data_IF_239542977180
#
_entry.id   IF_239542977180
#
_cell.length_a   1.000
_cell.length_b   1.000
_cell.length_c   1.000
_cell.angle_alpha   90.00
_cell.angle_beta   90.00
_cell.angle_gamma   90.00
#
_symmetry.space_group_name_H-M   'P 1'
#
loop_
_entity.id
_entity.type
_entity.pdbx_description
1 polymer ?
#
# COMPACT_ATOMS: atom_id res chain seq x y z
N UNK A 1 -19.78 -3.06 -16.53
CA UNK A 1 -19.68 -1.79 -15.87
C UNK A 1 -19.08 -0.83 -16.30
N UNK A 2 -19.01 0.93 -16.62
CA UNK A 2 -18.28 1.53 -16.98
C UNK A 2 -17.39 2.08 -15.81
N UNK A 3 -16.28 2.38 -16.59
CA UNK A 3 -15.12 3.07 -15.38
C UNK A 3 -14.40 4.59 -16.26
N UNK A 4 -14.96 5.75 -15.88
CA UNK A 4 -14.47 6.89 -16.90
C UNK A 4 -13.09 7.17 -16.50
N UNK A 5 -13.30 6.87 -15.30
CA UNK A 5 -11.15 7.37 -15.08
C UNK A 5 -10.71 6.21 -14.69
N UNK A 6 -9.28 6.28 -15.22
CA UNK A 6 -8.55 4.98 -15.35
C UNK A 6 -6.75 5.57 -15.28
N UNK A 7 -6.16 5.10 -14.51
CA UNK A 7 -4.48 5.21 -14.30
C UNK A 7 -4.30 3.54 -14.88
N UNK A 8 -3.49 3.58 -16.04
CA UNK A 8 -3.25 2.14 -16.60
C UNK A 8 -1.57 2.08 -16.71
N UNK A 9 -0.83 1.47 -15.90
CA UNK A 9 0.76 1.29 -16.30
C UNK A 9 1.20 -0.18 -16.20
N UNK A 10 0.41 -0.91 -17.62
CA UNK A 10 0.89 -2.27 -17.84
C UNK A 10 1.70 -2.39 -18.28
N UNK A 11 2.40 -3.89 -17.80
CA UNK A 11 3.78 -4.44 -17.90
C UNK A 11 3.41 -5.78 -18.42
N UNK A 12 4.56 -5.90 -19.07
CA UNK A 12 4.88 -7.75 -19.78
C UNK A 12 5.24 -8.61 -18.43
N UNK A 13 5.33 -7.98 -16.98
CA UNK A 13 5.54 -8.69 -15.99
C UNK A 13 4.60 -8.64 -14.84
N UNK A 14 4.96 -9.19 -13.76
CA UNK A 14 3.91 -9.28 -12.44
C UNK A 14 3.97 -7.67 -11.99
N UNK A 15 4.10 -7.11 -12.17
CA UNK A 15 4.69 -5.28 -11.87
C UNK A 15 3.62 -4.57 -12.48
N UNK A 16 2.78 -4.73 -13.11
CA UNK A 16 1.71 -3.58 -13.68
C UNK A 16 0.88 -3.31 -13.05
N UNK A 17 0.81 -2.07 -12.78
CA UNK A 17 -0.42 -1.22 -12.02
C UNK A 17 -1.72 -1.13 -12.72
N UNK A 18 -3.21 -1.27 -12.32
CA UNK A 18 -4.07 -0.55 -13.41
C UNK A 18 -5.04 0.07 -11.90
N UNK A 19 -5.13 1.04 -12.02
CA UNK A 19 -6.41 1.94 -11.32
C UNK A 19 -7.55 2.27 -11.93
N UNK A 20 -8.75 1.84 -11.74
CA UNK A 20 -10.13 2.01 -12.39
C UNK A 20 -11.21 2.51 -11.53
N UNK A 21 -11.88 3.52 -11.99
CA UNK A 21 -12.45 4.42 -10.65
C UNK A 21 -13.96 4.86 -11.72
N UNK A 22 -14.82 4.38 -10.80
CA UNK A 22 -16.09 5.49 -11.06
C UNK A 22 -16.54 7.18 -10.92
N UNK A 23 -15.68 7.09 -9.72
CA UNK A 23 -15.47 8.83 -9.64
C UNK A 23 -14.15 8.95 -9.73
N UNK A 24 -14.40 10.82 -9.72
CA UNK A 24 -12.99 11.44 -10.48
C UNK A 24 -11.62 11.22 -9.91
N UNK A 25 -10.93 11.27 -10.64
CA UNK A 25 -9.15 11.09 -10.35
C UNK A 25 -8.79 12.47 -10.28
N UNK A 26 -8.14 13.07 -9.44
CA UNK A 26 -7.50 14.17 -9.64
C UNK A 26 -5.94 13.89 -9.02
N UNK A 27 -5.29 15.22 -9.62
CA UNK A 27 -3.94 15.02 -9.39
C UNK A 27 -2.93 13.66 -9.75
N UNK A 28 -3.91 12.53 -10.50
CA UNK A 28 -3.22 11.48 -10.43
C UNK A 28 -1.68 11.09 -11.27
N UNK A 29 -0.99 10.37 -10.29
CA UNK A 29 0.68 10.15 -10.64
C UNK A 29 0.91 8.81 -10.58
N UNK A 30 1.29 8.69 -11.32
CA UNK A 30 2.03 7.29 -11.41
C UNK A 30 4.34 7.79 -10.62
N UNK A 31 3.70 6.82 -9.85
CA UNK A 31 5.79 7.08 -8.89
C UNK A 31 6.22 5.73 -8.98
N UNK A 32 7.63 6.08 -8.90
CA UNK A 32 8.43 5.05 -8.66
C UNK A 32 9.57 5.40 -7.68
N UNK A 33 8.53 4.97 -6.29
CA UNK A 33 9.76 5.55 -5.31
C UNK A 33 10.67 4.97 -4.62
N UNK A 34 11.02 3.68 -4.41
CA UNK A 34 12.42 2.82 -4.12
C UNK A 34 12.84 2.18 -5.68
N UNK A 35 12.27 1.53 -6.41
CA UNK A 35 12.74 0.64 -7.61
C UNK A 35 11.77 1.64 -8.93
N UNK A 36 12.79 1.81 -10.02
CA UNK A 36 12.69 2.88 -11.10
C UNK A 36 11.65 1.94 -11.98
N UNK A 37 11.20 0.75 -11.86
CA UNK A 37 10.26 -0.23 -12.63
C UNK A 37 8.95 -0.59 -11.82
N UNK A 38 9.10 -0.64 -10.74
CA UNK A 38 7.95 -0.82 -9.83
C UNK A 38 6.57 0.61 -9.49
N UNK A 39 5.93 0.54 -9.93
CA UNK A 39 4.61 1.72 -9.84
C UNK A 39 3.99 1.75 -8.55
N UNK A 40 4.02 2.88 -8.82
CA UNK A 40 2.80 3.09 -7.45
C UNK A 40 1.32 4.30 -7.86
N UNK A 41 0.72 3.87 -7.85
CA UNK A 41 -0.92 5.11 -8.13
C UNK A 41 -1.33 5.84 -7.45
N UNK A 42 -1.21 7.20 -7.55
CA UNK A 42 -1.48 8.53 -6.35
C UNK A 42 -2.49 9.51 -6.90
N UNK A 43 -3.50 9.21 -6.05
CA UNK A 43 -5.02 9.99 -6.64
C UNK A 43 -5.51 10.78 -5.80
N UNK A 44 -5.90 11.92 -5.87
CA UNK A 44 -6.98 12.31 -5.35
C UNK A 44 -8.09 11.71 -5.56
N UNK A 45 -8.89 11.16 -4.73
CA UNK A 45 -10.70 10.66 -5.49
C UNK A 45 -11.56 11.79 -4.39
N UNK A 46 -12.44 12.18 -5.54
CA UNK A 46 -13.38 12.92 -5.36
C UNK A 46 -14.82 12.68 -5.35
N UNK A 47 -15.52 12.24 -3.85
CA UNK A 47 -16.81 11.63 -3.42
C UNK A 47 -17.73 12.63 -4.29
N UNK A 48 -18.57 11.89 -4.14
CA UNK A 48 -20.25 12.68 -4.66
C UNK A 48 -20.36 13.77 -3.44
N UNK A 49 -19.75 14.20 -2.28
CA UNK A 49 -20.22 14.80 -1.78
C UNK A 49 -19.42 16.48 -1.58
N UNK A 50 -18.58 16.01 -2.66
CA UNK A 50 -17.69 17.34 -3.18
C UNK A 50 -16.09 16.81 -2.10
N UNK A 51 -16.30 16.27 -1.44
CA UNK A 51 -15.06 15.74 -0.44
C UNK A 51 -13.66 15.39 -1.14
N UNK A 52 -12.47 15.03 -0.63
CA UNK A 52 -11.26 14.47 -1.39
C UNK A 52 -10.70 13.83 -0.39
N UNK A 53 -10.26 12.40 -1.16
CA UNK A 53 -9.42 11.63 -0.41
C UNK A 53 -8.14 11.60 -0.87
N UNK A 54 -7.04 11.24 -0.35
CA UNK A 54 -5.83 11.15 -0.77
C UNK A 54 -6.16 9.35 -0.90
N UNK A 55 -5.73 8.75 -2.06
CA UNK A 55 -5.30 7.54 -2.49
C UNK A 55 -4.20 6.95 -2.74
N UNK A 56 -3.38 6.08 -2.25
CA UNK A 56 -2.33 5.34 -2.56
C UNK A 56 -2.38 4.09 -2.68
N UNK A 57 -2.27 3.47 -4.30
CA UNK A 57 -1.93 2.36 -4.55
C UNK A 57 -0.49 2.28 -4.52
N UNK A 58 -0.05 0.65 -3.75
CA UNK A 58 0.77 0.62 -3.97
C UNK A 58 1.55 -1.14 -4.40
N UNK A 59 2.39 -2.13 -4.82
CA UNK A 59 2.06 -3.31 -4.95
C UNK A 59 4.15 -3.20 -4.51
N UNK A 60 5.06 -3.11 -3.62
CA UNK A 60 6.33 -3.15 -3.15
C UNK A 60 6.66 -4.62 -3.69
N UNK A 61 7.87 -5.09 -4.30
CA UNK A 61 8.42 -6.29 -4.68
C UNK A 61 8.60 -7.32 -3.68
N UNK A 62 8.34 -8.36 -3.67
CA UNK A 62 8.38 -9.37 -2.58
C UNK A 62 10.15 -9.46 -2.37
N UNK A 63 10.29 -9.86 -1.55
CA UNK A 63 11.86 -10.59 -1.39
C UNK A 63 11.80 -11.51 -2.60
N UNK A 64 13.09 -11.41 -3.48
CA UNK A 64 13.34 -12.67 -4.22
C UNK A 64 14.47 -13.05 -4.61
N UNK A 65 15.05 -14.53 -3.69
CA UNK A 65 16.38 -14.12 -3.66
C UNK A 65 17.32 -14.27 -4.98
N UNK A 66 16.95 -14.28 -6.03
CA UNK A 66 17.56 -13.71 -7.44
C UNK A 66 17.42 -12.34 -7.75
N UNK A 67 16.39 -11.50 -7.56
CA UNK A 67 16.66 -10.09 -7.90
C UNK A 67 16.54 -9.01 -6.87
N UNK A 68 15.57 -9.55 -5.69
CA UNK A 68 15.66 -8.55 -4.57
C UNK A 68 16.14 -9.56 -3.52
N UNK A 69 17.22 -9.68 -3.12
CA UNK A 69 17.24 -10.57 -1.73
C UNK A 69 16.61 -10.06 -0.49
N UNK A 70 16.38 -9.53 -0.69
CA UNK A 70 16.32 -8.15 0.78
C UNK A 70 14.71 -7.90 0.90
N UNK A 71 14.65 -7.63 2.12
CA UNK A 71 13.20 -6.79 1.45
C UNK A 71 13.36 -5.16 1.90
N UNK A 72 14.71 -4.47 1.89
CA UNK A 72 14.85 -3.44 2.47
C UNK A 72 13.95 -2.23 2.05
N UNK A 73 14.21 -2.33 0.36
CA UNK A 73 13.48 -2.12 -0.46
C UNK A 73 11.89 -1.92 -0.67
N UNK A 74 11.05 -3.09 -0.44
CA UNK A 74 9.56 -3.32 0.01
C UNK A 74 9.26 -2.75 1.33
N UNK A 75 10.45 -2.58 1.85
CA UNK A 75 10.19 -1.83 3.64
C UNK A 75 10.35 -0.19 3.23
N UNK A 76 11.51 -0.02 2.49
CA UNK A 76 11.13 1.57 2.34
C UNK A 76 9.80 2.23 1.59
N UNK A 77 10.05 0.99 0.85
CA UNK A 77 8.52 1.83 -0.30
C UNK A 77 7.10 1.97 0.65
N UNK A 78 7.35 0.58 1.49
CA UNK A 78 5.87 1.12 2.42
C UNK A 78 6.08 2.40 3.36
N UNK A 79 7.34 2.42 3.81
CA UNK A 79 7.85 3.72 5.23
C UNK A 79 7.44 5.40 4.55
N UNK A 80 8.11 5.56 2.97
CA UNK A 80 7.69 6.52 2.23
C UNK A 80 6.48 7.08 2.14
N UNK A 81 5.68 5.75 1.74
CA UNK A 81 4.07 5.94 2.13
C UNK A 81 3.20 6.25 3.28
N UNK A 82 3.92 5.49 3.76
CA UNK A 82 4.04 5.78 6.00
C UNK A 82 3.92 7.43 6.20
N UNK A 83 4.88 8.22 6.06
CA UNK A 83 5.27 9.40 6.06
C UNK A 83 4.43 10.52 4.97
N UNK A 84 4.14 10.16 3.69
CA UNK A 84 3.02 10.78 2.78
C UNK A 84 2.04 10.40 3.75
N UNK A 85 1.54 9.41 3.96
CA UNK A 85 -0.23 9.29 4.34
C UNK A 85 0.04 10.35 5.63
N UNK A 86 0.98 10.12 6.43
CA UNK A 86 0.96 11.15 8.04
C UNK A 86 0.97 12.39 7.62
N UNK A 87 1.72 13.05 6.67
CA UNK A 87 1.34 14.27 6.12
C UNK A 87 0.54 14.62 5.43
N UNK A 88 -0.16 13.92 4.58
CA UNK A 88 -1.55 14.23 4.01
C UNK A 88 -2.29 14.91 5.26
N UNK A 89 -2.61 16.16 4.25
CA UNK A 89 -3.96 17.00 4.88
C UNK A 89 -5.42 16.53 4.45
N UNK A 90 -5.34 15.86 3.77
CA UNK A 90 -6.62 14.72 2.95
C UNK A 90 -6.58 13.31 3.69
N UNK A 91 -8.23 12.88 4.30
CA UNK A 91 -8.32 11.69 4.30
C UNK A 91 -7.66 10.23 3.97
N UNK A 92 -6.60 9.81 4.32
CA UNK A 92 -6.31 8.53 3.35
C UNK A 92 -6.64 7.20 3.16
N UNK A 93 -6.29 6.62 2.12
CA UNK A 93 -6.86 5.48 1.82
C UNK A 93 -5.54 5.01 1.36
N UNK A 94 -4.90 3.76 1.51
CA UNK A 94 -3.58 2.80 1.31
C UNK A 94 -3.85 1.83 1.02
N UNK A 95 -4.04 1.13 -0.57
CA UNK A 95 -4.00 -0.40 -0.69
C UNK A 95 -3.56 -0.75 -1.77
N UNK A 96 -3.49 -2.39 -1.44
CA UNK A 96 -2.66 -3.01 -2.45
C UNK A 96 -2.20 -4.19 -2.03
N UNK A 97 -1.32 -5.26 -2.69
CA UNK A 97 -0.38 -6.30 -2.12
C UNK A 97 0.64 -6.01 -1.65
N UNK A 98 1.00 -5.81 -0.53
CA UNK A 98 2.35 -5.34 0.51
C UNK A 98 3.46 -5.78 0.30
N UNK A 99 3.37 -7.44 -0.09
CA UNK A 99 4.05 -8.49 0.00
C UNK A 99 4.92 -8.59 1.04
N UNK A 100 4.26 -8.71 2.23
CA UNK A 100 4.33 -8.93 3.47
C UNK A 100 3.08 -9.09 4.41
N UNK A 101 3.50 -9.98 5.70
CA UNK A 101 2.14 -10.39 6.74
C UNK A 101 1.90 -9.47 7.62
N UNK A 102 0.43 -9.93 7.86
CA UNK A 102 -0.58 -8.37 8.90
C UNK A 102 0.12 -8.48 10.03
N UNK A 103 0.93 -9.55 10.37
CA UNK A 103 1.71 -9.52 11.71
C UNK A 103 3.02 -9.45 11.73
N UNK A 104 3.53 -8.85 10.93
CA UNK A 104 4.97 -8.62 10.64
C UNK A 104 5.37 -7.39 11.21
N UNK A 105 6.54 -7.09 11.91
CA UNK A 105 7.08 -5.31 12.21
C UNK A 105 6.47 -4.46 11.26
N UNK A 106 7.21 -4.71 9.95
CA UNK A 106 6.90 -3.61 9.63
C UNK A 106 5.47 -3.11 9.39
N UNK A 107 4.46 -4.05 9.07
CA UNK A 107 3.26 -3.71 9.01
C UNK A 107 2.86 -2.85 10.53
N UNK A 108 3.28 -3.35 11.46
CA UNK A 108 3.17 -2.60 12.90
C UNK A 108 4.13 -1.10 12.78
N UNK A 109 4.90 -1.12 11.63
CA UNK A 109 5.57 0.18 11.99
C UNK A 109 5.14 1.29 11.09
N UNK A 110 4.50 0.47 10.19
CA UNK A 110 3.75 1.33 8.94
C UNK A 110 2.36 1.80 9.67
N UNK A 111 1.60 1.10 10.60
CA UNK A 111 0.51 1.56 10.93
C UNK A 111 0.71 2.99 11.79
N UNK A 112 1.97 2.34 12.86
CA UNK A 112 2.59 3.60 14.02
C UNK A 112 2.85 4.88 13.24
N UNK A 113 3.59 4.82 11.95
CA UNK A 113 4.57 5.93 11.18
C UNK A 113 3.41 6.85 10.48
N UNK A 114 2.16 5.86 9.62
CA UNK A 114 1.14 6.78 8.89
C UNK A 114 0.33 7.44 9.39
N UNK A 115 0.04 6.43 10.90
CA UNK A 115 -0.97 6.63 12.15
C UNK A 115 -2.34 6.50 11.35
N UNK A 116 -2.59 5.29 10.47
CA UNK A 116 -3.61 4.66 9.63
C UNK A 116 -4.39 3.51 10.86
N UNK A 117 -5.19 3.09 10.61
CA UNK A 117 -5.94 2.04 10.81
C UNK A 117 -6.24 0.93 10.12
N UNK A 118 -5.41 -0.52 10.81
CA UNK A 118 -5.53 -1.52 9.49
C UNK A 118 -7.63 -1.71 9.92
N UNK A 119 -7.86 -1.59 9.03
CA UNK A 119 -9.38 -2.62 8.86
C UNK A 119 -9.05 -3.59 8.76
N UNK A 120 -8.52 -4.44 9.05
CA UNK A 120 -8.73 -6.30 9.24
C UNK A 120 -8.43 -6.66 10.64
N UNK A 121 -7.59 -5.69 11.30
CA UNK A 121 -7.44 -6.00 12.84
C UNK A 121 -8.85 -6.34 13.83
N UNK A 122 -8.97 -7.93 14.42
CA UNK A 122 -10.20 -8.12 15.10
C UNK A 122 -11.16 -8.61 14.13
N UNK A 123 -10.95 -9.09 12.79
CA UNK A 123 -12.61 -9.25 11.96
C UNK A 123 -11.73 -10.42 11.16
N UNK A 124 -10.95 -11.08 11.34
CA UNK A 124 -10.50 -12.41 10.66
C UNK A 124 -9.38 -12.46 9.89
N UNK A 125 -8.80 -13.52 9.29
CA UNK A 125 -8.23 -13.94 8.72
C UNK A 125 -8.31 -13.77 7.33
N UNK A 126 -8.08 -12.76 6.60
CA UNK A 126 -8.42 -12.35 5.62
C UNK A 126 -6.74 -12.95 4.60
N UNK A 127 -6.95 -14.05 4.36
CA UNK A 127 -5.57 -15.13 3.21
C UNK A 127 -5.93 -14.48 2.17
N UNK A 128 -5.47 -13.99 1.24
CA UNK A 128 -5.97 -13.34 -0.28
C UNK A 128 -4.46 -14.43 -1.10
N UNK A 129 -3.07 -14.62 -0.03
CA UNK A 129 -2.38 -15.58 -0.93
C UNK A 129 -2.25 -16.46 -0.45
N UNK A 130 -1.60 -18.24 -0.84
CA UNK A 130 -1.56 -18.66 -2.39
C UNK A 130 -3.21 -18.83 -2.60
N UNK A 131 -3.45 -18.16 -3.50
CA UNK A 131 -5.21 -18.87 -4.08
C UNK A 131 -5.20 -20.28 -4.93
N UNK A 132 -3.66 -20.69 -5.18
CA UNK A 132 -3.39 -22.24 -5.82
C UNK A 132 -3.37 -23.45 -4.79
N UNK A 133 -2.87 -22.54 -3.19
CA UNK A 133 -3.34 -23.92 -2.00
C UNK A 133 -4.35 -23.62 -1.34
N UNK A 134 -5.19 -25.14 -1.46
CA UNK A 134 -5.58 -24.97 -0.40
C UNK A 134 -5.86 -24.71 1.11
N UNK A 135 -4.55 -25.05 1.57
CA UNK A 135 -4.45 -24.96 3.15
C UNK A 135 -3.59 -24.24 3.84
N UNK A 136 -2.27 -23.65 2.93
CA UNK A 136 -1.74 -22.60 3.05
C UNK A 136 -1.90 -20.89 2.54
N UNK A 137 -1.80 -20.44 3.12
CA UNK A 137 -2.19 -18.74 2.48
C UNK A 137 -2.05 -17.85 4.01
N UNK A 138 -1.83 -16.52 3.29
CA UNK A 138 -1.06 -16.03 3.80
C UNK A 138 -2.16 -14.29 3.48
N UNK A 139 -2.39 -13.38 4.54
CA UNK A 139 -2.74 -11.98 4.13
C UNK A 139 -1.87 -10.96 3.24
N UNK A 140 -1.69 -10.80 2.29
CA UNK A 140 -0.57 -9.80 1.78
C UNK A 140 -1.09 -9.07 1.31
N UNK A 141 -2.75 -8.59 1.30
CA UNK A 141 -3.05 -7.86 0.05
C UNK A 141 -3.91 -6.70 1.73
N UNK A 142 -3.28 -5.60 1.70
CA UNK A 142 -3.96 -4.63 3.04
C UNK A 142 -4.29 -3.35 2.37
N UNK A 143 -5.55 -3.21 3.47
CA UNK A 143 -6.13 -1.70 3.67
C UNK A 143 -5.83 -0.67 4.47
N UNK A 144 -5.52 0.57 4.63
CA UNK A 144 -5.14 1.09 5.79
C UNK A 144 -5.90 2.63 5.10
N UNK A 145 -6.61 3.38 6.78
CA UNK A 145 -7.15 4.07 6.17
C UNK A 145 -7.25 5.18 7.14
N UNK A 146 -7.67 6.53 6.99
CA UNK A 146 -7.29 7.61 8.01
C UNK A 146 -8.65 7.64 9.34
N UNK A 147 -8.22 7.93 10.25
CA UNK A 147 -9.50 7.95 11.23
C UNK A 147 -10.86 8.32 11.09
N UNK A 148 -10.60 8.99 9.58
CA UNK A 148 -12.17 9.80 8.76
C UNK A 148 -13.04 8.59 8.43
N UNK A 149 -12.77 6.87 8.43
CA UNK A 149 -13.28 5.95 7.87
C UNK A 149 -13.77 5.24 9.19
N UNK A 150 -15.01 4.56 8.59
CA UNK A 150 -15.22 3.21 9.73
C UNK A 150 -15.62 1.77 8.58
N UNK A 151 -14.71 1.02 8.91
CA UNK A 151 -15.55 -0.58 8.60
C UNK A 151 -16.96 -0.57 8.32
N UNK A 152 -17.26 -1.27 7.23
CA UNK A 152 -18.67 -1.64 6.62
C UNK A 152 -18.69 -3.16 6.90
N UNK A 153 -18.11 -3.70 5.93
CA UNK A 153 -17.61 -5.11 5.40
C UNK A 153 -16.53 -5.01 4.52
N UNK A 154 -16.08 -6.34 4.82
CA UNK A 154 -14.78 -6.96 3.61
C UNK A 154 -15.35 -8.07 3.61
N UNK A 155 -14.66 -8.37 2.30
CA UNK A 155 -14.74 -9.86 1.81
C UNK A 155 -13.78 -10.45 0.95
N UNK A 156 -13.09 -11.82 1.31
CA UNK A 156 -12.08 -12.39 0.14
C UNK A 156 -12.87 -13.07 -0.94
N UNK A 157 -12.95 -12.62 -1.97
CA UNK A 157 -14.25 -12.91 -2.91
C UNK A 157 -13.24 -14.09 -3.40
N UNK A 158 -13.98 -15.09 -4.60
CA UNK A 158 -13.78 -16.06 -5.03
C UNK A 158 -12.39 -16.41 -5.98
N UNK A 159 -11.47 -17.35 -6.15
CA UNK A 159 -10.71 -17.73 -7.02
C UNK A 159 -11.17 -17.36 -8.47
N UNK A 160 -10.29 -16.14 -9.01
CA UNK A 160 -10.17 -15.75 -10.78
C UNK A 160 -9.11 -15.78 -10.82
N UNK A 161 -8.68 -17.34 -11.41
CA UNK A 161 -7.60 -17.34 -11.87
C UNK A 161 -5.87 -16.71 -11.92
N UNK A 162 -5.96 -15.88 -11.02
CA UNK A 162 -4.83 -15.50 -9.93
C UNK A 162 -4.22 -15.92 -8.81
N UNK A 163 -2.92 -16.18 -8.45
CA UNK A 163 -2.41 -16.80 -7.34
C UNK A 163 -3.06 -15.69 -5.78
N UNK A 164 -3.58 -14.33 -6.39
CA UNK A 164 -4.12 -14.16 -5.21
C UNK A 164 -5.92 -14.07 -5.14
N UNK A 165 -6.60 -13.83 -4.04
CA UNK A 165 -7.77 -13.65 -4.36
C UNK A 165 -8.20 -11.86 -3.80
N UNK A 166 -8.90 -11.50 -4.71
CA UNK A 166 -9.52 -10.53 -4.72
C UNK A 166 -10.26 -10.27 -3.41
N UNK A 167 -9.96 -8.76 -3.24
CA UNK A 167 -10.62 -7.93 -1.90
C UNK A 167 -11.49 -7.08 -1.99
N UNK A 168 -12.93 -7.49 -1.43
CA UNK A 168 -13.78 -6.24 -1.55
C UNK A 168 -13.77 -5.53 -0.73
N UNK A 169 -14.14 -4.33 -0.25
CA UNK A 169 -13.96 -3.51 1.15
C UNK A 169 -15.21 -2.81 1.04
N UNK A 170 -16.33 -2.24 2.22
CA UNK A 170 -17.08 -1.48 2.01
C UNK A 170 -16.96 -0.62 3.58
N UNK A 171 -16.37 0.77 2.86
CA UNK A 171 -15.97 2.21 3.76
C UNK A 171 -17.30 3.37 4.01
N UNK A 172 -17.59 3.65 5.38
CA UNK A 172 -18.37 4.98 5.61
C UNK A 172 -17.40 5.51 6.11
N UNK A 173 -17.92 7.05 4.60
CA UNK A 173 -16.69 8.26 4.96
C UNK A 173 -17.68 9.26 6.16
N UNK A 174 -16.82 9.02 7.44
CA UNK A 174 -17.79 10.03 8.41
C UNK A 174 -16.34 11.11 8.92
N UNK A 175 -15.99 11.79 8.60
CA UNK A 175 -15.03 12.54 8.87
C UNK A 175 -14.91 13.59 10.39
N UNK A 176 -16.86 13.74 10.62
CA UNK A 176 -16.66 14.50 11.90
C UNK A 176 -16.58 13.73 12.95
N UNK A 177 -16.67 12.05 12.61
CA UNK A 177 -15.91 11.30 13.87
C UNK A 177 -14.89 10.56 14.36
N UNK A 178 -14.13 11.58 13.30
CA UNK A 178 -12.51 11.06 13.41
C UNK A 178 -11.78 11.10 14.68
N UNK A 179 -12.24 12.11 15.73
CA UNK A 179 -11.88 11.92 16.85
C UNK A 179 -12.09 10.61 17.77
N UNK A 180 -13.31 10.01 17.93
CA UNK A 180 -13.99 8.42 18.14
C UNK A 180 -12.21 7.44 18.13
N UNK A 181 -11.91 7.54 16.85
CA UNK A 181 -10.94 6.81 16.44
C UNK A 181 -9.42 7.17 17.43
N UNK A 182 -8.55 5.92 17.29
CA UNK A 182 -7.60 5.82 18.50
C UNK A 182 -6.22 5.27 17.00
N UNK A 183 -6.48 5.89 15.76
CA UNK A 183 -4.85 5.71 15.34
C UNK A 183 -3.75 5.29 16.09
N UNK A 184 -2.59 4.81 15.82
CA UNK A 184 -1.57 4.22 16.72
C UNK A 184 -0.63 5.52 16.45
N UNK A 185 -0.33 5.91 17.06
CA UNK A 185 0.80 6.99 17.53
C UNK A 185 2.60 6.30 17.44
N UNK A 186 3.24 7.01 16.05
CA UNK A 186 4.64 6.63 15.93
C UNK A 186 5.36 7.13 17.21
N UNK A 187 6.31 6.81 18.24
CA UNK A 187 6.95 6.76 18.70
C UNK A 187 8.46 7.62 18.10
N UNK A 188 9.34 8.11 18.88
CA UNK A 188 10.38 9.04 18.59
C UNK A 188 11.37 7.78 17.63
N UNK A 189 11.34 6.62 18.07
CA UNK A 189 12.31 5.57 17.61
C UNK A 189 11.33 4.76 16.43
N UNK A 190 10.44 5.04 16.40
CA UNK A 190 9.07 4.49 14.97
C UNK A 190 9.95 5.12 14.15
N UNK A 191 10.09 6.37 13.97
CA UNK A 191 10.18 7.50 13.24
C UNK A 191 11.69 7.28 12.60
N UNK A 192 12.67 6.99 13.09
CA UNK A 192 13.91 7.13 13.62
C UNK A 192 13.90 5.62 12.87
N UNK A 193 13.41 4.66 12.74
CA UNK A 193 13.25 3.31 12.27
C UNK A 193 13.24 3.34 10.81
N UNK A 194 12.27 3.84 10.86
CA UNK A 194 11.51 4.00 9.21
C UNK A 194 12.79 4.52 8.62
N UNK A 195 12.85 6.39 8.98
CA UNK A 195 14.04 6.94 7.92
C UNK A 195 15.12 5.91 8.30
N UNK A 196 15.59 5.26 8.90
CA UNK A 196 16.63 4.19 8.65
C UNK A 196 16.66 3.34 7.12
N UNK A 197 15.23 2.61 7.26
CA UNK A 197 14.89 2.11 6.23
C UNK A 197 15.13 2.63 4.83
N UNK A 198 14.64 3.74 5.05
CA UNK A 198 14.49 4.37 3.76
C UNK A 198 16.13 4.73 3.36
N UNK A 199 16.42 5.63 4.08
CA UNK A 199 18.21 5.67 3.75
C UNK A 199 19.04 4.63 3.62
N UNK A 200 18.63 3.37 3.81
CA UNK A 200 19.42 2.04 3.61
C UNK A 200 19.31 2.20 2.24
N UNK A 201 17.46 1.76 1.81
CA UNK A 201 17.28 1.90 0.57
C UNK A 201 17.80 2.72 -0.44
N UNK A 202 17.84 3.54 -0.23
CA UNK A 202 18.34 4.66 -0.91
C UNK A 202 20.03 4.79 -1.23
N UNK A 203 20.24 4.07 -0.07
CA UNK A 203 22.13 3.83 -0.09
C UNK A 203 22.18 2.73 -1.04
N UNK A 204 21.42 1.67 -0.72
CA UNK A 204 21.67 0.28 -1.92
C UNK A 204 21.35 0.78 -3.32
N UNK A 205 20.36 1.79 -3.77
CA UNK A 205 20.51 2.08 -5.16
C UNK A 205 21.00 2.53 -5.94
N UNK A 206 22.13 3.61 -4.96
CA UNK A 206 23.25 4.39 -5.25
C UNK A 206 24.16 3.62 -5.47
N UNK A 207 24.74 2.58 -4.42
CA UNK A 207 25.77 1.54 -4.60
C UNK A 207 25.24 1.10 -6.40
N UNK A 208 24.56 0.11 -6.12
CA UNK A 208 23.96 -0.56 -7.41
C UNK A 208 23.74 0.12 -9.11
N UNK A 209 23.34 1.68 -8.55
CA UNK A 209 24.09 2.42 -9.78
C UNK A 209 25.51 2.81 -10.15
N UNK A 210 25.91 3.05 -9.20
CA UNK A 210 28.09 3.50 -9.15
C UNK A 210 28.61 2.31 -10.24
N UNK A 211 27.47 0.56 -9.31
CA UNK A 211 28.96 -0.10 -9.95
C UNK A 211 28.28 -0.36 -11.47
N UNK A 212 26.99 -0.13 -12.05
CA UNK A 212 26.51 -0.40 -13.79
C UNK A 212 27.34 0.67 -14.26
N UNK A 213 27.80 1.76 -13.82
CA UNK A 213 28.48 2.84 -14.37
C UNK A 213 30.09 2.34 -14.68
N UNK A 214 30.20 1.53 -14.12
CA UNK A 214 31.83 1.09 -13.74
C UNK A 214 32.48 -0.12 -14.96
N UNK A 215 31.15 -0.52 -15.23
CA UNK A 215 30.78 -1.63 -15.94
C UNK A 215 30.96 -1.30 -17.51
N UNK A 216 30.75 -0.46 -17.61
CA UNK A 216 30.88 0.43 -19.00
C UNK A 216 31.75 1.66 -19.15
#
# INVERSE_FOLDING_TARGET
AKYPHAVEVPKDNTYGMLLYSKLPLRKAKVKYLVHDSIPSIHAEVVLPSRDKLQLYCIHPTPPMPQENPTSTARDADMMIIAKLSRSSELPVIVLGDFNDVAWSRTTELFEEVSGLLDIRKGRGLYNTYNAKNPIMRWPLDHIFVSPDYRYLHMERGKKIGSDHFPVYVELHYEPSGADVQTPPKASAEALDEANRMIKEAELEKRIKEQELDLEF
#
